data_IF_468226592053
#
_entry.id   IF_468226592053
#
_cell.length_a   1.000
_cell.length_b   1.000
_cell.length_c   1.000
_cell.angle_alpha   90.00
_cell.angle_beta   90.00
_cell.angle_gamma   90.00
#
_symmetry.space_group_name_H-M   'P 1'
#
loop_
_entity.id
_entity.type
_entity.pdbx_description
1 polymer ?
#
# COMPACT_ATOMS: atom_id res chain seq x y z
N UNK A 1 -51.11 57.08 18.47
CA UNK A 1 -50.19 55.81 18.67
C UNK A 1 -49.79 55.57 17.41
N UNK A 2 -48.24 55.82 16.82
CA UNK A 2 -47.62 55.72 15.85
C UNK A 2 -47.00 54.02 15.40
N UNK A 3 -47.15 53.58 14.61
CA UNK A 3 -46.54 52.65 13.87
C UNK A 3 -45.05 52.28 14.65
N UNK A 4 -44.50 51.10 15.25
CA UNK A 4 -43.05 51.24 15.55
C UNK A 4 -42.42 50.74 14.02
N UNK A 5 -41.70 51.07 13.56
CA UNK A 5 -40.79 50.90 12.29
C UNK A 5 -39.77 49.59 12.68
N UNK A 6 -40.13 48.32 11.65
CA UNK A 6 -39.41 47.36 11.53
C UNK A 6 -37.87 47.53 11.62
N UNK A 7 -37.12 47.51 12.73
CA UNK A 7 -35.81 47.68 12.68
C UNK A 7 -35.13 46.50 11.48
N UNK A 8 -34.85 46.65 10.12
CA UNK A 8 -33.90 44.79 10.01
C UNK A 8 -32.67 44.96 10.71
N UNK A 9 -32.80 43.83 11.39
CA UNK A 9 -31.46 43.01 11.95
C UNK A 9 -30.89 42.81 11.22
N UNK A 10 -29.80 43.43 10.50
CA UNK A 10 -28.73 43.42 10.10
C UNK A 10 -28.07 42.40 10.96
N UNK A 11 -27.57 40.80 10.54
CA UNK A 11 -27.19 39.90 10.73
C UNK A 11 -25.89 40.16 11.22
N UNK A 12 -26.07 40.11 12.72
CA UNK A 12 -24.38 40.46 13.72
C UNK A 12 -23.37 39.43 12.98
N UNK A 13 -22.55 39.64 12.62
CA UNK A 13 -21.07 39.12 12.23
C UNK A 13 -20.90 38.93 13.38
N UNK A 14 -20.75 37.72 13.65
CA UNK A 14 -20.31 37.10 14.99
C UNK A 14 -18.92 37.92 15.48
N UNK A 15 -19.05 38.50 16.41
CA UNK A 15 -17.71 38.58 16.79
C UNK A 15 -17.11 37.11 17.44
N UNK A 16 -15.74 36.47 16.37
CA UNK A 16 -15.06 35.51 16.24
C UNK A 16 -14.58 35.54 17.64
N UNK A 17 -15.23 34.90 18.78
CA UNK A 17 -14.50 35.24 20.18
C UNK A 17 -13.42 33.66 20.06
N UNK A 18 -12.13 34.40 20.04
CA UNK A 18 -10.72 34.15 19.62
C UNK A 18 -10.55 33.18 21.07
N UNK A 19 -10.90 31.74 21.31
CA UNK A 19 -10.92 31.20 22.50
C UNK A 19 -9.22 30.42 22.81
N UNK A 20 -8.84 30.82 21.65
CA UNK A 20 -7.43 29.59 22.07
C UNK A 20 -6.41 31.08 23.44
N UNK A 21 -6.97 31.91 23.54
CA UNK A 21 -6.45 32.55 25.33
C UNK A 21 -6.68 31.66 26.10
N UNK A 22 -7.52 30.34 26.33
CA UNK A 22 -7.76 29.84 27.20
C UNK A 22 -6.76 28.72 27.35
N UNK A 23 -5.91 28.63 27.52
CA UNK A 23 -4.59 27.22 27.92
C UNK A 23 -5.61 25.88 28.27
N UNK A 24 -6.39 25.96 28.42
CA UNK A 24 -7.19 24.86 29.32
C UNK A 24 -8.66 24.17 28.21
N UNK A 25 -8.59 24.72 27.23
CA UNK A 25 -9.45 24.39 26.02
C UNK A 25 -8.20 23.25 25.28
N UNK A 26 -7.06 23.62 24.88
CA UNK A 26 -6.29 22.59 24.05
C UNK A 26 -6.11 21.37 24.95
N UNK A 27 -5.34 21.91 26.53
CA UNK A 27 -5.14 20.81 27.62
C UNK A 27 -6.09 19.86 28.02
N UNK A 28 -7.59 19.74 26.85
CA UNK A 28 -8.21 18.58 27.42
C UNK A 28 -7.89 17.27 26.99
N UNK A 29 -7.63 16.19 27.93
CA UNK A 29 -7.08 14.86 27.98
C UNK A 29 -7.13 14.37 26.58
N UNK A 30 -8.40 14.28 25.87
CA UNK A 30 -8.55 13.67 24.41
C UNK A 30 -7.94 14.95 23.40
N UNK A 31 -7.70 15.57 23.60
CA UNK A 31 -7.42 16.75 22.28
C UNK A 31 -5.45 16.26 22.11
N UNK A 32 -5.23 16.42 23.41
CA UNK A 32 -3.88 16.27 24.08
C UNK A 32 -3.42 14.69 23.17
N UNK A 33 -4.41 13.81 23.80
CA UNK A 33 -3.93 12.64 23.47
C UNK A 33 -3.59 12.14 21.96
N UNK A 34 -5.24 13.02 21.17
CA UNK A 34 -5.06 12.81 19.48
C UNK A 34 -3.60 13.37 19.26
N UNK A 35 -3.22 14.76 19.69
CA UNK A 35 -2.06 15.48 18.35
C UNK A 35 -1.00 14.82 18.92
N UNK A 36 -1.17 13.90 20.04
CA UNK A 36 0.23 12.96 20.15
C UNK A 36 0.36 11.80 19.70
N UNK A 37 -0.75 11.21 19.45
CA UNK A 37 -0.75 10.28 18.62
C UNK A 37 -0.49 10.55 17.14
N UNK A 38 -1.42 11.73 16.34
CA UNK A 38 -1.20 12.29 14.92
C UNK A 38 0.40 12.82 14.87
N UNK A 39 0.78 13.72 15.94
CA UNK A 39 2.44 13.56 15.67
C UNK A 39 3.26 12.58 15.70
N UNK A 40 2.78 11.41 16.67
CA UNK A 40 3.92 10.36 16.14
C UNK A 40 3.97 9.45 14.91
N UNK A 41 2.25 9.64 14.48
CA UNK A 41 2.09 8.87 13.00
C UNK A 41 2.91 9.66 11.89
N UNK A 42 2.49 10.72 12.04
CA UNK A 42 3.51 11.89 11.21
C UNK A 42 5.61 11.64 11.65
N UNK A 43 5.45 11.59 12.56
CA UNK A 43 7.10 11.42 12.93
C UNK A 43 7.62 10.01 12.28
N UNK A 44 6.58 8.77 12.50
CA UNK A 44 6.74 7.54 11.48
C UNK A 44 6.30 7.53 10.38
N UNK A 45 5.57 7.95 9.14
CA UNK A 45 5.78 8.45 8.04
C UNK A 45 7.09 9.32 8.09
N UNK A 46 8.02 10.10 8.24
CA UNK A 46 8.96 10.77 7.31
C UNK A 46 9.89 9.92 7.93
N UNK A 47 10.19 8.71 9.05
CA UNK A 47 11.14 7.35 8.86
C UNK A 47 10.67 6.28 7.93
N UNK A 48 9.53 5.96 7.45
CA UNK A 48 9.36 5.25 6.12
C UNK A 48 10.22 5.40 5.06
N UNK A 49 10.22 6.78 4.01
CA UNK A 49 10.98 7.44 3.27
C UNK A 49 12.24 6.70 3.17
N UNK A 50 13.05 7.13 4.53
CA UNK A 50 14.41 6.78 4.64
C UNK A 50 14.61 5.44 4.69
N UNK A 51 13.81 4.68 5.62
CA UNK A 51 14.27 3.65 5.49
C UNK A 51 13.74 2.68 3.83
N UNK A 52 12.96 3.02 3.37
CA UNK A 52 13.00 2.66 1.61
C UNK A 52 13.89 2.92 0.74
N UNK A 53 14.93 4.44 1.06
CA UNK A 53 15.67 4.76 0.86
C UNK A 53 17.10 4.01 0.71
N UNK A 54 16.72 3.70 1.95
CA UNK A 54 18.00 3.04 2.76
C UNK A 54 18.17 1.00 1.78
N UNK A 55 16.77 0.99 2.08
CA UNK A 55 16.55 -0.86 1.55
C UNK A 55 17.26 -0.13 0.15
N UNK A 56 16.45 0.60 -0.61
CA UNK A 56 16.81 0.71 -2.31
C UNK A 56 18.34 0.69 -2.42
N UNK A 57 18.94 1.32 -1.74
CA UNK A 57 20.66 1.00 -1.53
C UNK A 57 21.23 -0.02 -1.70
N UNK A 58 20.33 -0.80 -0.84
CA UNK A 58 21.09 -1.99 -0.82
C UNK A 58 20.51 -3.44 -1.87
N UNK A 59 19.11 -2.98 -2.27
CA UNK A 59 18.53 -4.11 -3.27
C UNK A 59 17.52 -3.37 -4.31
N UNK A 60 18.42 -2.98 -5.30
CA UNK A 60 17.93 -2.27 -6.39
C UNK A 60 16.75 -2.57 -6.90
N UNK A 61 16.14 -4.29 -7.15
CA UNK A 61 15.39 -4.75 -7.65
C UNK A 61 14.18 -4.58 -6.43
N UNK A 62 13.99 -3.84 -5.25
CA UNK A 62 12.98 -3.31 -4.52
C UNK A 62 12.18 -2.34 -5.72
N UNK A 63 12.70 -1.45 -6.55
CA UNK A 63 12.28 -0.39 -7.21
C UNK A 63 11.01 -1.23 -8.16
N UNK A 64 11.44 -2.22 -8.67
CA UNK A 64 10.28 -3.08 -9.78
C UNK A 64 9.54 -3.31 -8.95
N UNK A 65 9.30 -3.77 -7.60
CA UNK A 65 8.15 -4.45 -6.98
C UNK A 65 7.00 -3.23 -6.42
N UNK A 66 8.25 -1.89 -5.76
CA UNK A 66 7.44 -0.95 -4.86
C UNK A 66 8.04 -0.16 -5.28
N UNK A 67 7.53 1.13 -6.44
CA UNK A 67 8.50 2.29 -7.24
C UNK A 67 8.00 3.00 -6.58
N UNK A 68 8.78 4.06 -6.24
CA UNK A 68 9.09 5.35 -5.58
C UNK A 68 7.43 5.98 -5.23
N UNK A 69 7.33 5.89 -6.60
CA UNK A 69 6.28 6.90 -7.40
C UNK A 69 4.96 6.31 -6.25
N UNK A 70 4.88 4.82 -6.66
CA UNK A 70 3.31 4.63 -6.13
C UNK A 70 3.37 4.50 -4.39
N UNK A 71 4.33 4.39 -3.80
CA UNK A 71 4.88 4.89 -1.91
C UNK A 71 5.15 5.82 -1.53
N UNK A 72 5.99 6.72 -2.50
CA UNK A 72 5.82 8.16 -2.14
C UNK A 72 4.51 8.79 -2.42
N UNK A 73 3.99 8.51 -3.54
CA UNK A 73 2.64 9.10 -3.27
C UNK A 73 1.67 8.60 -2.11
N UNK A 74 1.52 7.64 -1.95
CA UNK A 74 1.07 7.30 -0.25
C UNK A 74 1.36 7.41 0.45
N UNK A 75 2.53 7.34 0.77
CA UNK A 75 3.28 8.39 2.13
C UNK A 75 2.84 9.82 2.03
N UNK A 76 2.82 10.91 0.84
CA UNK A 76 2.37 11.81 0.60
C UNK A 76 1.16 12.32 0.84
N UNK A 77 -0.19 11.45 0.50
CA UNK A 77 -1.23 11.60 0.86
C UNK A 77 -1.84 11.38 1.87
N UNK A 78 -0.84 10.41 2.77
CA UNK A 78 -1.42 10.39 4.00
C UNK A 78 -0.57 11.44 5.11
N UNK A 79 0.80 11.90 4.67
CA UNK A 79 1.18 12.75 5.59
C UNK A 79 0.76 14.29 5.13
N UNK A 80 -0.24 14.71 4.37
CA UNK A 80 -0.95 15.47 3.95
C UNK A 80 -2.18 15.45 4.58
N UNK A 81 -2.45 14.24 5.06
CA UNK A 81 -4.28 14.05 5.59
C UNK A 81 -3.93 14.20 6.89
N UNK A 82 -2.93 13.65 7.75
CA UNK A 82 -1.93 14.03 9.02
C UNK A 82 -2.09 15.23 9.54
N UNK A 83 -1.55 16.27 8.70
CA UNK A 83 -1.15 17.35 8.58
C UNK A 83 -2.86 18.52 8.78
N UNK A 84 -3.07 18.04 7.71
CA UNK A 84 -4.47 18.80 7.84
C UNK A 84 -5.49 18.42 8.69
N UNK A 85 -5.21 17.16 9.43
CA UNK A 85 -6.35 16.70 10.61
C UNK A 85 -6.09 17.26 12.06
N UNK A 86 -4.57 17.17 11.79
CA UNK A 86 -3.56 18.42 13.32
C UNK A 86 -4.30 19.97 12.79
N UNK A 87 -4.35 20.14 11.86
CA UNK A 87 -5.36 21.44 11.81
C UNK A 87 -6.58 21.83 11.91
N UNK A 88 -7.07 21.00 11.36
CA UNK A 88 -8.63 20.84 11.74
C UNK A 88 -8.89 20.78 13.33
N UNK A 89 -8.37 19.91 13.71
CA UNK A 89 -8.43 19.58 15.49
C UNK A 89 -8.02 21.06 15.73
N UNK A 90 -6.58 21.39 15.44
CA UNK A 90 -6.51 22.69 16.18
C UNK A 90 -7.83 23.53 15.67
N UNK A 91 -7.85 23.61 14.66
CA UNK A 91 -8.57 24.81 14.10
C UNK A 91 -10.40 24.97 14.95
N UNK A 92 -11.07 23.65 14.80
CA UNK A 92 -12.26 23.37 15.76
C UNK A 92 -12.09 23.36 16.81
N UNK A 93 -11.05 23.28 17.92
CA UNK A 93 -10.88 23.90 19.02
C UNK A 93 -10.37 25.10 19.62
N UNK A 94 -10.34 25.82 18.57
CA UNK A 94 -9.16 27.47 19.02
C UNK A 94 -10.05 28.32 18.43
N UNK A 95 -10.69 28.12 16.99
CA UNK A 95 -11.90 28.89 16.30
C UNK A 95 -12.98 28.63 16.32
N UNK A 96 -14.27 29.83 16.34
CA UNK A 96 -15.79 29.04 15.57
C UNK A 96 -15.51 29.75 14.28
N UNK A 97 -15.12 28.48 13.87
CA UNK A 97 -14.89 29.37 11.76
C UNK A 97 -16.57 29.06 11.57
N UNK A 98 -16.38 29.95 10.18
CA UNK A 98 -17.23 30.00 9.51
C UNK A 98 -17.64 29.21 8.85
N UNK A 99 -18.41 28.83 8.92
CA UNK A 99 -19.14 27.81 8.03
C UNK A 99 -18.74 26.89 6.59
N UNK A 100 -18.31 28.13 5.80
CA UNK A 100 -17.68 27.85 4.23
C UNK A 100 -15.99 27.25 4.53
N UNK A 101 -15.49 27.49 5.02
CA UNK A 101 -14.24 27.06 5.34
C UNK A 101 -13.41 25.98 5.66
N UNK A 102 -14.66 25.39 6.92
CA UNK A 102 -14.81 24.36 7.87
C UNK A 102 -15.15 23.23 6.82
N UNK A 103 -16.31 23.18 5.91
CA UNK A 103 -16.38 22.32 4.78
C UNK A 103 -15.33 22.01 3.81
N UNK A 104 -14.76 22.85 3.40
CA UNK A 104 -13.77 22.71 2.24
C UNK A 104 -12.47 21.81 2.67
N UNK A 105 -11.66 21.83 4.46
CA UNK A 105 -10.78 21.11 5.12
C UNK A 105 -11.59 19.82 4.75
N UNK A 106 -12.98 19.61 5.97
CA UNK A 106 -13.61 18.30 5.64
C UNK A 106 -13.46 17.58 4.22
N UNK A 107 -13.90 18.12 3.22
CA UNK A 107 -13.96 17.41 2.17
C UNK A 107 -12.35 17.02 1.50
N UNK A 108 -11.32 17.69 1.70
CA UNK A 108 -9.90 17.89 1.26
C UNK A 108 -9.51 16.77 2.34
N UNK A 109 -10.47 16.47 3.61
CA UNK A 109 -9.48 15.10 4.22
C UNK A 109 -10.30 13.67 3.65
N UNK A 110 -11.37 13.84 3.45
CA UNK A 110 -12.25 12.52 3.00
C UNK A 110 -11.62 12.34 2.03
N UNK A 111 -11.15 12.87 0.94
CA UNK A 111 -10.67 12.68 -0.36
C UNK A 111 -8.97 12.17 -0.10
N UNK A 112 -8.61 12.79 0.61
CA UNK A 112 -6.38 12.10 0.74
C UNK A 112 -6.87 10.65 1.62
N UNK A 113 -8.12 10.83 2.94
CA UNK A 113 -8.02 9.34 3.50
C UNK A 113 -8.16 8.42 2.38
N UNK A 114 -9.28 8.29 1.20
CA UNK A 114 -10.12 7.39 0.72
C UNK A 114 -8.96 7.15 -0.62
N UNK A 115 -8.14 7.81 -1.16
CA UNK A 115 -7.17 8.09 -2.37
C UNK A 115 -6.03 7.28 -1.37
N UNK A 116 -5.42 7.72 -0.28
CA UNK A 116 -4.72 7.01 0.55
C UNK A 116 -5.14 5.49 0.94
N UNK A 117 -6.40 5.29 1.39
CA UNK A 117 -6.73 3.83 1.58
C UNK A 117 -6.76 3.06 0.37
N UNK A 118 -7.20 3.69 -0.95
CA UNK A 118 -7.32 3.00 -2.06
C UNK A 118 -5.77 2.20 -3.12
N UNK A 119 -5.00 3.43 -2.42
CA UNK A 119 -3.59 3.46 -3.25
C UNK A 119 -2.56 1.89 -1.74
N UNK A 120 -2.85 2.47 -1.05
CA UNK A 120 -2.23 0.92 0.24
C UNK A 120 -3.18 -0.44 -0.30
N UNK A 121 -4.62 -0.71 -0.25
CA UNK A 121 -4.95 -1.58 -1.23
C UNK A 121 -4.53 -2.27 -2.28
N UNK A 122 -4.23 -1.02 -3.28
CA UNK A 122 -3.71 -1.37 -4.41
C UNK A 122 -2.16 -2.26 -4.48
N UNK A 123 -1.38 -1.36 -3.50
CA UNK A 123 -0.07 -2.14 -3.43
C UNK A 123 -0.02 -3.83 -3.05
N UNK A 124 -1.50 -3.57 -1.92
CA UNK A 124 -1.24 -5.04 -1.08
C UNK A 124 -1.58 -6.11 -2.31
N UNK A 125 -2.92 -5.94 -3.14
CA UNK A 125 -3.43 -6.65 -4.16
C UNK A 125 -2.82 -7.19 -5.25
N UNK A 126 -1.76 -5.94 -5.64
CA UNK A 126 -1.62 -6.00 -6.98
C UNK A 126 0.39 -6.27 -6.82
N UNK A 127 1.29 -5.63 -6.26
CA UNK A 127 2.76 -6.09 -6.34
C UNK A 127 2.99 -6.73 -5.54
N UNK A 128 1.85 -6.55 -4.18
CA UNK A 128 2.74 -7.79 -3.19
C UNK A 128 2.12 -9.44 -3.58
N UNK A 129 1.16 -9.49 -3.75
CA UNK A 129 0.46 -10.74 -4.35
C UNK A 129 0.80 -11.42 -5.40
N UNK A 130 0.62 -10.87 -6.42
CA UNK A 130 1.57 -11.11 -7.56
C UNK A 130 3.00 -11.31 -7.49
N UNK A 131 3.84 -10.81 -6.38
CA UNK A 131 5.54 -11.21 -6.20
C UNK A 131 5.24 -12.74 -5.38
N UNK A 132 4.31 -12.38 -4.50
CA UNK A 132 4.81 -13.48 -3.65
C UNK A 132 4.64 -14.65 -4.66
N UNK A 133 2.98 -14.61 -5.66
CA UNK A 133 2.82 -15.96 -6.36
C UNK A 133 3.41 -16.48 -6.99
N UNK A 134 4.30 -15.42 -7.85
CA UNK A 134 5.60 -15.53 -8.67
C UNK A 134 6.47 -16.48 -8.02
N UNK A 135 7.11 -15.91 -6.98
CA UNK A 135 8.24 -16.18 -6.67
C UNK A 135 7.52 -17.90 -6.22
N UNK A 136 6.73 -18.33 -6.00
CA UNK A 136 5.67 -19.79 -5.78
C UNK A 136 5.79 -20.95 -7.39
N UNK A 137 6.25 -19.78 -8.67
CA UNK A 137 6.20 -20.53 -9.66
C UNK A 137 4.84 -20.58 -10.17
N UNK A 138 3.91 -19.86 -9.77
CA UNK A 138 2.58 -19.92 -10.44
C UNK A 138 2.13 -18.75 -11.43
N UNK A 139 1.34 -19.47 -12.03
CA UNK A 139 0.46 -18.49 -13.23
C UNK A 139 -0.09 -17.84 -12.62
N UNK A 140 -0.07 -16.17 -12.94
CA UNK A 140 -0.49 -14.97 -12.24
C UNK A 140 -1.86 -14.52 -12.86
N UNK A 141 -2.52 -14.99 -13.80
CA UNK A 141 -3.45 -14.43 -14.52
C UNK A 141 -5.15 -14.38 -13.98
N UNK A 142 -5.33 -15.77 -13.61
CA UNK A 142 -6.69 -15.74 -12.72
C UNK A 142 -6.63 -14.16 -11.13
N UNK A 143 -5.37 -14.56 -10.32
CA UNK A 143 -5.02 -13.43 -9.61
C UNK A 143 -5.15 -12.11 -9.87
N UNK A 144 -4.87 -11.68 -11.29
CA UNK A 144 -4.78 -10.82 -11.44
C UNK A 144 -6.30 -9.81 -12.14
N UNK A 145 -6.87 -10.89 -12.53
CA UNK A 145 -8.34 -10.65 -12.84
C UNK A 145 -9.24 -10.38 -11.50
N UNK A 146 -9.22 -10.81 -10.28
CA UNK A 146 -9.81 -11.08 -9.45
C UNK A 146 -9.14 -9.59 -8.42
N UNK A 147 -8.03 -9.23 -8.44
CA UNK A 147 -7.67 -8.05 -7.81
C UNK A 147 -8.00 -6.59 -8.63
N UNK A 148 -7.85 -7.27 -9.58
CA UNK A 148 -8.68 -6.40 -10.47
C UNK A 148 -9.72 -5.52 -10.54
N UNK A 149 -10.41 -6.85 -10.60
CA UNK A 149 -11.89 -6.41 -10.38
C UNK A 149 -12.47 -6.19 -9.27
N UNK A 150 -11.68 -6.80 -7.80
CA UNK A 150 -11.87 -6.05 -6.50
C UNK A 150 -11.90 -4.24 -6.37
N UNK A 151 -10.41 -4.61 -6.89
CA UNK A 151 -10.02 -2.85 -6.63
C UNK A 151 -10.87 -2.09 -7.73
N UNK A 152 -10.89 -2.12 -8.63
CA UNK A 152 -11.78 -1.83 -9.51
C UNK A 152 -13.29 -1.19 -9.20
N UNK A 153 -14.34 -2.64 -8.57
CA UNK A 153 -15.45 -2.46 -7.55
C UNK A 153 -15.18 -0.90 -6.80
N UNK A 154 -14.27 -1.06 -5.66
CA UNK A 154 -14.09 -0.38 -4.67
C UNK A 154 -13.61 1.21 -5.29
N UNK A 155 -13.25 1.46 -6.30
CA UNK A 155 -12.80 2.38 -6.84
C UNK A 155 -14.25 2.82 -7.67
N UNK A 156 -14.59 2.43 -8.28
CA UNK A 156 -16.22 2.54 -9.26
C UNK A 156 -17.06 3.32 -8.15
N UNK A 157 -16.96 2.99 -6.66
CA UNK A 157 -17.38 3.16 -5.65
C UNK A 157 -17.28 4.15 -4.69
N UNK A 158 -16.10 4.58 -4.79
CA UNK A 158 -15.31 5.76 -4.01
C UNK A 158 -15.93 7.36 -4.31
N UNK A 159 -16.01 7.28 -5.77
CA UNK A 159 -16.21 8.27 -6.27
C UNK A 159 -17.84 8.98 -5.81
N UNK A 160 -19.05 7.94 -6.19
CA UNK A 160 -20.38 8.69 -5.39
C UNK A 160 -20.10 8.55 -3.81
N UNK A 161 -20.09 7.40 -3.62
CA UNK A 161 -19.12 7.89 -1.62
C UNK A 161 -18.67 9.03 -1.70
N UNK A 162 -17.73 9.78 -1.76
CA UNK A 162 -17.06 10.94 -1.56
C UNK A 162 -18.16 12.02 -1.78
N UNK A 163 -18.90 11.75 -3.26
CA UNK A 163 -20.05 12.79 -3.44
C UNK A 163 -20.97 13.18 -2.72
N UNK A 164 -21.45 11.89 -2.25
CA UNK A 164 -23.02 11.78 -1.22
C UNK A 164 -22.31 11.82 0.40
N UNK A 165 -21.00 11.87 0.77
CA UNK A 165 -20.62 12.10 2.16
C UNK A 165 -20.42 13.69 2.62
N UNK A 166 -19.55 14.31 1.16
CA UNK A 166 -19.54 15.46 0.73
C UNK A 166 -21.01 16.75 0.83
N UNK A 167 -22.14 15.99 -0.07
CA UNK A 167 -23.15 16.76 -0.02
C UNK A 167 -23.90 16.96 1.15
N UNK A 168 -23.64 15.74 1.86
CA UNK A 168 -24.24 15.65 3.45
C UNK A 168 -23.78 17.12 4.91
N UNK A 169 -22.47 16.80 4.44
CA UNK A 169 -21.68 18.09 4.98
C UNK A 169 -21.87 19.63 4.55
N UNK A 170 -22.12 20.18 3.10
CA UNK A 170 -22.43 21.10 2.60
C UNK A 170 -24.01 21.37 3.12
N UNK A 171 -24.76 20.41 2.77
CA UNK A 171 -26.65 20.69 3.24
C UNK A 171 -26.42 21.41 4.34
N UNK A 172 -26.89 23.14 4.02
CA UNK A 172 -27.58 23.48 5.11
C UNK A 172 -28.90 23.28 5.78
N UNK A 173 -28.91 22.80 6.90
CA UNK A 173 -29.94 22.29 8.02
C UNK A 173 -31.32 21.90 7.24
N UNK A 174 -31.35 21.61 6.39
CA UNK A 174 -32.77 21.19 5.57
C UNK A 174 -32.66 19.80 4.54
N UNK A 175 -31.51 19.51 4.61
CA UNK A 175 -31.22 18.35 4.13
C UNK A 175 -32.25 17.05 4.49
N UNK A 176 -33.46 16.65 4.35
CA UNK A 176 -34.50 15.85 5.01
C UNK A 176 -33.46 15.04 5.43
N UNK A 177 -33.70 14.12 6.96
CA UNK A 177 -33.39 13.37 7.43
C UNK A 177 -32.91 12.00 6.55
N UNK A 178 -33.96 11.64 5.82
CA UNK A 178 -33.92 11.04 4.40
C UNK A 178 -32.72 10.95 3.19
N UNK A 179 -32.26 12.07 3.64
CA UNK A 179 -31.01 11.98 2.50
C UNK A 179 -29.03 12.05 3.31
N UNK A 180 -29.36 12.16 4.73
CA UNK A 180 -28.62 11.98 5.42
C UNK A 180 -28.80 10.14 6.06
N UNK A 181 -29.60 9.46 6.24
CA UNK A 181 -30.10 8.15 6.33
C UNK A 181 -29.38 7.48 4.73
N UNK A 182 -30.36 7.86 3.56
CA UNK A 182 -29.37 7.26 2.40
C UNK A 182 -28.00 7.83 2.45
N UNK A 183 -26.98 8.84 2.64
CA UNK A 183 -25.47 8.69 2.75
C UNK A 183 -25.20 7.68 3.55
N UNK A 184 -25.10 8.22 4.69
CA UNK A 184 -25.07 6.94 6.04
C UNK A 184 -24.93 5.14 5.40
N UNK A 185 -26.24 5.13 4.72
CA UNK A 185 -26.65 3.71 4.16
C UNK A 185 -25.23 3.20 2.93
N UNK A 186 -25.19 4.16 1.78
CA UNK A 186 -24.51 4.39 0.64
C UNK A 186 -22.25 4.11 1.22
N UNK A 187 -22.40 4.80 2.69
CA UNK A 187 -21.38 4.49 3.07
C UNK A 187 -20.85 2.90 3.75
N UNK A 188 -22.35 2.96 4.27
CA UNK A 188 -21.77 1.19 5.03
C UNK A 188 -22.35 0.26 3.69
N UNK A 189 -22.25 0.78 2.57
CA UNK A 189 -22.26 -0.50 1.64
C UNK A 189 -20.89 0.13 0.66
N UNK A 190 -20.17 1.20 0.60
CA UNK A 190 -18.59 1.23 0.24
C UNK A 190 -18.10 0.80 1.46
N UNK A 191 -17.95 0.89 2.05
CA UNK A 191 -16.74 0.18 3.39
C UNK A 191 -17.24 -1.22 3.53
N UNK A 192 -18.19 -1.98 3.33
CA UNK A 192 -18.41 -3.32 3.26
C UNK A 192 -17.47 -3.52 2.04
N UNK A 193 -17.68 -2.87 0.98
CA UNK A 193 -17.67 -3.94 -0.32
C UNK A 193 -15.63 -3.40 -0.65
N UNK A 194 -14.91 -2.53 0.10
CA UNK A 194 -13.71 -2.28 0.55
C UNK A 194 -13.45 -3.45 1.23
N UNK A 195 -14.01 -3.85 2.48
CA UNK A 195 -13.66 -4.92 3.43
C UNK A 195 -13.71 -6.12 2.90
N UNK A 196 -14.71 -6.24 2.08
CA UNK A 196 -14.98 -7.31 1.12
C UNK A 196 -13.33 -7.57 0.10
N UNK A 197 -12.80 -6.70 -0.57
CA UNK A 197 -11.98 -6.59 -1.10
C UNK A 197 -10.79 -7.12 -0.52
N UNK A 198 -10.71 -6.16 1.26
CA UNK A 198 -9.58 -6.39 2.00
C UNK A 198 -9.35 -7.77 2.25
N UNK A 199 -10.42 -8.42 2.45
CA UNK A 199 -10.78 -10.43 2.55
C UNK A 199 -10.51 -10.94 1.45
N UNK A 200 -10.18 -10.53 0.33
CA UNK A 200 -10.07 -11.13 -0.86
C UNK A 200 -8.54 -11.22 -0.82
N UNK A 201 -7.80 -9.90 -0.31
CA UNK A 201 -6.43 -9.42 -0.62
C UNK A 201 -5.74 -10.56 0.53
N UNK A 202 -6.54 -10.52 1.64
CA UNK A 202 -5.96 -11.34 2.42
C UNK A 202 -5.81 -12.91 2.19
N UNK A 203 -6.98 -13.31 2.03
CA UNK A 203 -7.20 -14.77 1.35
C UNK A 203 -5.72 -15.30 0.49
N UNK A 204 -6.50 -14.61 -0.66
CA UNK A 204 -4.59 -14.32 -1.85
C UNK A 204 -3.74 -13.94 -1.46
N UNK A 205 -2.79 -13.60 -0.37
CA UNK A 205 -1.72 -13.59 -0.06
C UNK A 205 -1.82 -14.91 1.04
N UNK A 206 -2.61 -14.68 1.99
CA UNK A 206 -2.59 -15.90 2.79
C UNK A 206 -2.33 -17.75 2.05
N UNK A 207 -3.24 -17.96 1.15
CA UNK A 207 -2.68 -18.78 0.00
C UNK A 207 -1.55 -18.34 -0.56
N UNK A 208 -0.85 -17.92 -1.06
CA UNK A 208 0.08 -17.57 -1.71
C UNK A 208 1.35 -17.50 -1.01
N UNK A 209 1.62 -17.25 0.91
CA UNK A 209 2.13 -17.72 1.44
C UNK A 209 2.00 -18.92 1.97
N UNK A 210 1.20 -19.97 1.98
CA UNK A 210 0.72 -21.04 2.49
C UNK A 210 2.05 -22.18 1.16
N UNK A 211 1.31 -21.60 0.17
CA UNK A 211 1.89 -22.30 -0.99
C UNK A 211 3.46 -22.15 -1.69
N UNK A 212 3.89 -21.10 -1.20
CA UNK A 212 5.19 -20.55 -1.81
C UNK A 212 5.90 -21.50 -0.04
N UNK A 213 5.48 -21.12 1.12
CA UNK A 213 6.19 -22.03 2.32
C UNK A 213 6.27 -23.51 2.22
N UNK A 214 5.37 -24.39 1.60
CA UNK A 214 5.01 -25.83 1.22
C UNK A 214 6.66 -26.26 -0.08
N UNK A 215 7.21 -25.12 -0.95
CA UNK A 215 7.71 -25.19 -1.78
C UNK A 215 9.08 -24.58 -1.06
N UNK A 216 9.51 -24.45 -0.18
CA UNK A 216 10.52 -23.74 0.67
C UNK A 216 11.09 -22.42 -0.07
N UNK A 217 10.21 -21.91 -0.44
CA UNK A 217 10.83 -20.62 -1.24
C UNK A 217 10.35 -19.39 -0.91
N UNK A 218 10.36 -19.56 0.57
CA UNK A 218 10.15 -18.02 1.50
C UNK A 218 10.45 -18.11 2.71
N UNK A 219 11.00 -17.02 3.56
CA UNK A 219 11.76 -17.22 4.65
C UNK A 219 10.88 -16.67 5.71
N UNK A 220 10.95 -16.80 6.98
CA UNK A 220 9.86 -16.51 7.98
C UNK A 220 9.64 -15.02 8.05
N UNK A 221 10.63 -14.18 7.95
CA UNK A 221 10.38 -12.91 8.07
C UNK A 221 9.61 -12.54 6.36
N UNK A 222 9.05 -12.83 5.85
CA UNK A 222 7.87 -12.82 4.46
C UNK A 222 6.73 -13.07 5.33
N UNK A 223 6.66 -14.30 6.08
CA UNK A 223 5.40 -14.81 6.46
C UNK A 223 4.87 -13.94 7.58
N UNK A 224 6.04 -13.56 8.73
CA UNK A 224 5.49 -12.84 9.76
C UNK A 224 5.21 -11.24 9.10
N UNK A 225 5.73 -11.01 8.16
CA UNK A 225 5.51 -9.00 8.09
C UNK A 225 4.29 -9.32 6.96
N UNK A 226 4.14 -10.10 5.94
CA UNK A 226 2.90 -10.45 5.17
C UNK A 226 1.80 -10.58 6.34
N UNK A 227 1.15 -11.64 7.55
CA UNK A 227 0.36 -11.72 8.11
C UNK A 227 0.06 -10.77 9.11
N UNK A 228 1.31 -10.04 9.68
CA UNK A 228 1.08 -8.32 10.45
C UNK A 228 0.44 -7.68 9.52
N UNK A 229 0.94 -7.10 8.43
CA UNK A 229 0.70 -5.96 7.51
C UNK A 229 -1.03 -6.35 6.59
N UNK A 230 -2.03 -7.38 6.33
CA UNK A 230 -2.88 -8.52 6.20
C UNK A 230 -3.76 -8.10 7.66
N UNK A 231 -3.56 -9.00 8.78
CA UNK A 231 -3.93 -8.33 10.18
C UNK A 231 -4.34 -6.77 10.27
N UNK A 232 -3.65 -6.04 10.11
CA UNK A 232 -3.15 -4.79 10.90
C UNK A 232 -4.73 -3.72 9.27
N UNK A 233 -4.37 -4.17 7.89
CA UNK A 233 -5.80 -3.86 7.34
C UNK A 233 -6.92 -4.31 7.79
N UNK A 234 -7.41 -5.66 7.59
CA UNK A 234 -8.38 -6.07 8.12
C UNK A 234 -8.66 -5.60 9.63
N UNK A 235 -8.11 -5.39 10.86
CA UNK A 235 -8.41 -4.68 11.89
C UNK A 235 -9.17 -3.41 11.57
N UNK A 236 -8.37 -2.55 10.80
CA UNK A 236 -8.65 -1.13 10.52
C UNK A 236 -9.85 -1.13 9.69
N UNK A 237 -10.05 -1.89 8.59
CA UNK A 237 -11.71 -2.00 7.83
C UNK A 237 -12.53 -2.75 8.71
N UNK A 238 -11.99 -3.60 9.27
CA UNK A 238 -13.13 -3.93 10.19
C UNK A 238 -13.92 -2.77 11.45
N UNK A 239 -12.80 -1.86 12.17
CA UNK A 239 -13.43 -1.34 12.64
C UNK A 239 -14.09 -0.09 12.25
N UNK A 240 -13.61 0.45 10.95
CA UNK A 240 -14.62 1.31 10.27
C UNK A 240 -15.90 0.68 9.68
N UNK A 241 -16.17 -0.46 8.93
CA UNK A 241 -17.32 -1.09 9.10
C UNK A 241 -18.09 -1.58 10.47
N UNK A 242 -17.80 -1.73 11.71
CA UNK A 242 -18.40 -1.78 13.01
C UNK A 242 -18.90 -0.19 13.30
N UNK A 243 -17.86 0.64 12.77
CA UNK A 243 -18.97 2.11 13.66
C UNK A 243 -20.02 2.37 12.04
N UNK A 244 -19.22 1.90 10.76
CA UNK A 244 -20.75 2.78 10.37
C UNK A 244 -21.89 2.18 10.28
N UNK A 245 -22.03 0.54 10.33
CA UNK A 245 -23.05 -0.30 10.47
C UNK A 245 -23.45 0.21 11.60
N UNK A 246 -22.93 0.52 12.69
CA UNK A 246 -23.13 0.78 14.33
C UNK A 246 -24.20 1.90 14.38
N UNK A 247 -23.47 3.04 13.39
CA UNK A 247 -24.62 4.25 13.01
C UNK A 247 -25.60 3.90 12.03
N UNK A 248 -25.91 3.01 11.50
CA UNK A 248 -27.03 3.10 10.26
C UNK A 248 -27.70 2.18 10.89
N UNK A 249 -27.30 1.33 11.76
CA UNK A 249 -28.68 0.48 12.51
C UNK A 249 -29.33 1.04 13.73
N UNK A 250 -28.10 2.31 14.35
CA UNK A 250 -28.60 2.54 15.79
C UNK A 250 -28.83 3.73 15.49
N UNK A 251 -28.93 4.54 14.71
CA UNK A 251 -29.06 6.02 14.67
C UNK A 251 -28.25 6.58 15.89
N UNK A 252 -26.71 5.91 16.39
CA UNK A 252 -26.43 6.82 17.35
C UNK A 252 -24.41 6.86 16.92
N UNK A 253 -24.50 7.75 16.92
CA UNK A 253 -22.58 8.24 16.67
C UNK A 253 -22.06 7.91 18.22
N UNK A 254 -20.65 7.90 17.93
CA UNK A 254 -19.99 7.40 19.50
C UNK A 254 -20.20 8.90 19.86
N UNK A 255 -19.93 8.70 21.21
CA UNK A 255 -19.98 10.26 21.91
C UNK A 255 -17.92 10.93 21.40
N UNK A 256 -18.11 11.95 21.89
CA UNK A 256 -17.16 12.94 20.71
C UNK A 256 -15.78 12.27 21.58
N UNK A 257 -15.48 11.34 22.80
CA UNK A 257 -14.63 11.35 23.04
C UNK A 257 -14.13 9.96 22.29
N UNK A 258 -14.99 8.95 22.30
CA UNK A 258 -14.70 7.65 21.50
C UNK A 258 -14.38 7.47 20.26
N UNK A 259 -14.95 8.69 19.48
CA UNK A 259 -15.04 9.14 17.99
C UNK A 259 -13.41 9.23 18.13
N UNK A 260 -12.96 10.93 19.00
CA UNK A 260 -11.74 11.26 18.74
C UNK A 260 -10.73 9.96 19.13
N UNK A 261 -10.71 9.08 20.02
CA UNK A 261 -9.79 7.68 20.15
C UNK A 261 -9.73 6.98 18.77
N UNK A 262 -10.92 6.44 18.20
CA UNK A 262 -11.01 6.11 17.48
C UNK A 262 -10.71 6.47 16.09
N UNK A 263 -10.64 7.23 15.45
CA UNK A 263 -9.77 8.03 14.49
C UNK A 263 -8.14 8.13 14.56
N UNK A 264 -7.84 8.21 15.71
CA UNK A 264 -6.28 8.82 16.49
C UNK A 264 -5.81 6.93 15.83
N UNK A 265 -6.61 6.39 16.87
CA UNK A 265 -6.42 4.32 16.87
C UNK A 265 -6.27 4.01 15.16
N UNK A 266 -6.51 4.12 14.83
CA UNK A 266 -7.51 4.45 13.09
C UNK A 266 -6.17 4.52 12.54
N UNK A 267 -5.81 5.98 13.00
CA UNK A 267 -4.41 6.25 11.71
C UNK A 267 -3.53 5.71 12.37
N UNK A 268 -2.90 5.41 13.29
CA UNK A 268 -1.61 4.66 13.84
C UNK A 268 -1.63 3.44 13.26
N UNK A 269 -2.66 2.40 13.56
CA UNK A 269 -2.50 1.30 12.55
C UNK A 269 -2.73 1.18 11.35
N UNK A 270 -2.89 2.29 10.23
CA UNK A 270 -3.07 2.69 8.83
C UNK A 270 -1.47 2.80 8.60
N UNK A 271 -0.50 3.37 9.20
CA UNK A 271 0.58 3.71 9.43
C UNK A 271 1.47 2.86 9.74
N UNK A 272 1.08 1.99 10.65
CA UNK A 272 1.69 0.57 11.00
C UNK A 272 1.69 -0.13 9.38
N UNK A 273 0.15 -0.15 9.06
CA UNK A 273 0.37 -0.70 7.36
C UNK A 273 1.05 -0.86 6.78
N UNK A 274 1.06 0.73 6.51
CA UNK A 274 2.08 1.20 5.45
C UNK A 274 3.57 0.79 5.58
N UNK A 275 3.84 0.74 7.09
CA UNK A 275 5.57 0.21 7.47
C UNK A 275 5.39 -1.32 7.26
N UNK A 276 4.35 -2.03 7.36
CA UNK A 276 4.21 -3.81 7.33
C UNK A 276 4.29 -3.80 5.79
N UNK A 277 3.59 -3.10 4.82
CA UNK A 277 3.96 -3.07 3.53
C UNK A 277 5.23 -3.27 2.77
N UNK A 278 5.67 -1.88 3.57
CA UNK A 278 7.60 -1.48 3.35
C UNK A 278 7.89 -2.68 4.03
N UNK A 279 8.13 -3.33 4.82
CA UNK A 279 8.95 -4.18 5.64
C UNK A 279 8.83 -5.87 4.61
N UNK A 280 7.21 -6.13 4.34
CA UNK A 280 6.73 -7.08 3.51
C UNK A 280 7.51 -7.09 1.93
N UNK A 281 7.35 -5.55 1.47
CA UNK A 281 8.32 -5.45 0.29
C UNK A 281 10.06 -6.00 -0.04
N UNK A 282 10.69 -5.45 1.30
CA UNK A 282 12.37 -5.66 1.39
C UNK A 282 12.32 -6.98 1.60
N UNK A 283 11.34 -7.97 2.92
CA UNK A 283 11.55 -8.98 2.85
C UNK A 283 11.22 -10.07 1.75
N UNK A 284 10.31 -9.66 0.69
CA UNK A 284 10.52 -10.59 -0.19
C UNK A 284 11.19 -9.96 -1.57
N UNK A 285 11.90 -9.15 -1.39
CA UNK A 285 12.82 -8.60 -2.58
C UNK A 285 14.55 -9.48 -1.94
N UNK A 286 14.85 -9.88 -0.80
CA UNK A 286 16.17 -10.24 -0.52
C UNK A 286 16.02 -11.89 -0.51
N UNK A 287 17.34 -11.74 -1.07
CA UNK A 287 17.66 -13.40 -1.86
C UNK A 287 17.27 -14.87 -0.33
N UNK A 288 16.55 -16.13 -0.83
CA UNK A 288 16.88 -16.69 -0.18
C UNK A 288 18.67 -17.16 0.32
N UNK A 289 18.81 -17.35 1.64
CA UNK A 289 20.03 -17.86 2.15
C UNK A 289 19.74 -18.92 3.02
N UNK A 290 19.84 -20.33 1.95
CA UNK A 290 20.19 -22.01 3.32
C UNK A 290 20.63 -21.06 4.31
N UNK A 291 19.86 -21.17 5.40
CA UNK A 291 20.92 -21.53 6.80
C UNK A 291 21.02 -22.72 6.94
N UNK A 292 20.97 -23.88 6.45
CA UNK A 292 21.74 -24.96 6.57
C UNK A 292 23.13 -24.88 5.81
N UNK A 293 23.90 -25.21 6.40
CA UNK A 293 25.65 -24.88 5.99
C UNK A 293 26.31 -26.30 5.02
N UNK A 294 24.91 -26.39 3.61
CA UNK A 294 25.76 -27.11 3.08
C UNK A 294 25.04 -26.39 1.13
N UNK A 295 25.22 -25.60 1.03
CA UNK A 295 25.60 -24.54 0.34
C UNK A 295 26.18 -25.84 -0.97
N UNK A 296 25.69 -27.11 -1.63
CA UNK A 296 26.23 -26.92 -3.12
C UNK A 296 25.88 -25.94 -3.66
N UNK A 297 26.81 -25.59 -4.10
CA UNK A 297 27.13 -24.29 -5.71
C UNK A 297 26.15 -24.95 -6.49
N UNK A 298 24.96 -24.50 -6.70
CA UNK A 298 23.76 -24.25 -7.72
C UNK A 298 24.45 -23.40 -8.91
N UNK A 299 24.87 -23.78 -10.00
CA UNK A 299 25.43 -22.75 -11.26
C UNK A 299 24.46 -22.36 -11.67
N UNK A 300 23.12 -22.95 -11.97
CA UNK A 300 21.76 -22.18 -12.61
C UNK A 300 21.34 -20.89 -11.65
N UNK A 301 21.73 -20.92 -10.50
CA UNK A 301 21.05 -19.33 -9.66
C UNK A 301 22.28 -18.97 -9.75
N UNK A 302 23.41 -18.94 -9.99
CA UNK A 302 24.66 -18.21 -10.30
C UNK A 302 24.17 -17.05 -11.50
N UNK A 303 23.50 -17.23 -12.34
CA UNK A 303 23.37 -16.28 -13.86
C UNK A 303 22.27 -15.40 -13.49
N UNK A 304 21.48 -15.47 -12.63
CA UNK A 304 20.42 -14.50 -12.26
C UNK A 304 20.89 -13.48 -11.23
N UNK A 305 22.08 -13.71 -10.42
CA UNK A 305 23.30 -13.27 -8.91
C UNK A 305 24.02 -11.92 -9.43
N UNK A 306 24.31 -12.40 -10.72
CA UNK A 306 25.92 -11.66 -11.20
C UNK A 306 26.21 -10.34 -11.18
N UNK A 307 25.27 -9.80 -11.85
CA UNK A 307 24.89 -7.76 -11.29
C UNK A 307 25.13 -7.26 -9.75
N UNK A 308 24.58 -8.11 -8.97
CA UNK A 308 24.66 -7.84 -7.43
C UNK A 308 26.16 -8.29 -6.87
N UNK A 309 26.76 -9.34 -6.98
CA UNK A 309 27.24 -10.01 -6.17
C UNK A 309 28.88 -9.73 -6.61
N UNK A 310 28.97 -8.55 -7.70
CA UNK A 310 30.02 -8.69 -8.91
C UNK A 310 30.51 -6.76 -7.87
N UNK A 311 29.65 -6.31 -7.26
CA UNK A 311 29.62 -4.98 -6.45
C UNK A 311 30.26 -5.19 -5.52
N UNK A 312 30.03 -6.15 -4.55
CA UNK A 312 30.64 -6.35 -3.22
C UNK A 312 31.97 -7.49 -3.00
N UNK A 313 32.50 -7.52 -3.97
CA UNK A 313 33.95 -8.20 -3.63
C UNK A 313 34.92 -7.32 -4.68
N UNK A 314 35.33 -6.13 -4.33
CA UNK A 314 35.98 -5.25 -4.45
C UNK A 314 37.42 -5.98 -3.55
N UNK A 315 37.88 -6.87 -3.65
CA UNK A 315 39.13 -7.73 -2.28
C UNK A 315 39.91 -6.22 -2.42
N UNK A 316 40.34 -5.71 -1.34
CA UNK A 316 41.83 -5.12 -1.44
C UNK A 316 42.04 -6.20 -0.51
N UNK A 317 42.93 -7.57 -1.48
CA UNK A 317 43.66 -8.55 -0.77
C UNK A 317 45.23 -7.82 -1.02
N UNK A 318 45.95 -7.50 0.08
CA UNK A 318 47.18 -7.01 -0.41
C UNK A 318 47.99 -8.38 -0.55
N UNK A 319 48.67 -8.59 -1.06
CA UNK A 319 50.28 -9.65 -1.23
C UNK A 319 50.22 -10.58 -0.11
N UNK A 320 50.78 -11.59 -0.90
CA UNK A 320 51.61 -12.35 -0.49
C UNK A 320 51.36 -14.33 -0.87
N UNK A 321 51.09 -14.91 -2.39
CA UNK A 321 51.58 -16.12 -2.12
C UNK A 321 51.45 -17.07 -3.55
N UNK A 322 52.40 -17.11 -3.82
CA UNK A 322 53.02 -17.93 -5.07
C UNK A 322 51.83 -18.40 -5.83
N UNK A 323 52.06 -17.95 -7.60
CA UNK A 323 51.27 -18.48 -8.13
C UNK A 323 51.69 -20.22 -8.96
N UNK A 324 50.91 -20.69 -9.09
CA UNK A 324 51.30 -22.22 -9.67
C UNK A 324 50.97 -22.06 -11.25
N UNK A 325 51.98 -22.56 -12.25
CA UNK A 325 52.42 -22.79 -13.43
C UNK A 325 51.42 -22.84 -14.13
N UNK A 326 50.79 -22.39 -15.53
CA UNK A 326 50.21 -22.90 -16.75
C UNK A 326 50.48 -24.16 -17.23
N UNK A 327 49.82 -25.45 -17.28
CA UNK A 327 49.81 -26.45 -17.77
C UNK A 327 50.05 -26.13 -19.81
N UNK A 328 51.00 -26.36 -20.35
CA UNK A 328 50.90 -26.23 -21.53
C UNK A 328 49.81 -27.39 -22.20
N UNK A 329 48.49 -26.87 -22.74
CA UNK A 329 48.15 -27.84 -23.95
C UNK A 329 48.64 -28.70 -24.86
N UNK A 330 48.60 -29.61 -24.91
CA UNK A 330 48.71 -30.13 -26.12
C UNK A 330 48.25 -29.95 -27.64
N UNK A 331 48.48 -29.78 -28.75
CA UNK A 331 48.43 -29.21 -29.60
C UNK A 331 47.40 -30.09 -30.45
N UNK A 332 46.12 -30.55 -30.83
CA UNK A 332 45.52 -31.00 -31.60
C UNK A 332 45.49 -30.81 -33.20
N UNK A 333 46.60 -31.15 -33.70
CA UNK A 333 46.49 -30.78 -35.41
C UNK A 333 44.99 -31.69 -35.91
N UNK A 334 44.57 -30.69 -36.60
CA UNK A 334 43.33 -30.94 -37.27
C UNK A 334 44.09 -31.75 -38.83
N UNK A 335 44.31 -32.31 -39.51
CA UNK A 335 43.73 -32.84 -41.13
C UNK A 335 43.48 -33.94 -41.73
N UNK A 336 41.74 -34.07 -42.04
CA UNK A 336 41.79 -34.46 -43.30
C UNK A 336 42.76 -36.01 -43.90
N UNK A 337 41.98 -37.36 -44.07
CA UNK A 337 41.60 -37.85 -45.24
C UNK A 337 40.28 -38.67 -45.26
N UNK A 338 39.32 -38.34 -45.87
CA UNK A 338 37.97 -39.27 -46.17
C UNK A 338 38.90 -40.33 -46.95
N UNK A 339 38.24 -41.51 -46.64
CA UNK A 339 38.30 -42.85 -47.64
C UNK A 339 37.16 -43.14 -48.20
N UNK A 340 36.62 -42.83 -49.52
CA UNK A 340 34.92 -43.08 -49.78
C UNK A 340 35.41 -44.57 -50.60
N UNK A 341 34.55 -45.70 -50.30
CA UNK A 341 34.40 -46.77 -51.02
C UNK A 341 32.99 -46.47 -52.17
N UNK A 342 33.31 -46.86 -52.67
CA UNK A 342 32.12 -47.18 -54.29
C UNK A 342 30.67 -47.40 -54.17
N UNK A 343 29.74 -47.05 -54.48
CA UNK A 343 28.86 -47.99 -55.44
C UNK A 343 28.35 -46.58 -56.25
N UNK A 344 28.48 -46.91 -57.65
CA UNK A 344 27.80 -46.91 -58.78
C UNK A 344 26.49 -47.03 -58.41
N UNK A 345 25.64 -46.67 -59.03
CA UNK A 345 23.84 -46.59 -59.47
C UNK A 345 23.69 -45.39 -60.58
N UNK A 346 23.63 -45.64 -62.06
CA UNK A 346 23.21 -44.46 -62.50
C UNK A 346 21.63 -44.91 -62.87
N UNK A 347 20.51 -44.20 -62.31
CA UNK A 347 19.76 -44.25 -63.22
C UNK A 347 18.96 -42.58 -63.24
N UNK A 348 18.98 -42.11 -64.82
CA UNK A 348 18.55 -40.36 -64.76
C UNK A 348 16.76 -40.83 -64.48
N UNK A 349 16.40 -39.32 -64.48
CA UNK A 349 15.15 -38.74 -64.02
C UNK A 349 14.03 -39.17 -65.32
N UNK A 350 12.66 -38.99 -64.66
CA UNK A 350 11.37 -38.51 -64.94
C UNK A 350 10.46 -37.63 -64.08
N UNK A 351 10.69 -36.61 -64.47
CA UNK A 351 8.84 -35.68 -64.05
C UNK A 351 7.50 -36.03 -63.63
N UNK A 352 7.07 -35.62 -63.00
CA UNK A 352 5.74 -34.85 -63.02
C UNK A 352 4.74 -34.78 -62.15
N UNK A 353 4.67 -33.50 -61.76
CA UNK A 353 3.17 -33.07 -60.95
C UNK A 353 2.02 -33.89 -61.29
N UNK A 354 1.02 -32.94 -60.07
CA UNK A 354 -0.30 -33.25 -59.94
C UNK A 354 -0.40 -34.44 -58.64
N UNK A 355 -1.27 -34.08 -57.70
CA UNK A 355 -2.60 -33.22 -57.43
C UNK A 355 -2.67 -32.89 -56.02
#
# INVERSE_FOLDING_TARGET
MTPQRRESGGINIRQVENRCSFSDTIATTPVVARLAIDGTALALLLVIPWLWSSARRKNPNLDRLLTWHTLGLLLFMDALYIVLDIFDTVLFNCFIFGLVEYTSLNVALSVLSELSNLLALGIILMPLTLHILHRAGQKNRIVIIINGTALGAVALLMVPFLVLNNMSSVGSLSTSASFEHAAHTFAATYYTTYFAAAIVGFLLLFFSLVKAARDFAITLQIKIWTIFTTSLLLLVNLAVVVETFGWAITNKAFSGTAWICFVALFQFLFVLTIFGILQTAISVVLPYVDPTHNATYDPDAHDTLVPAVHKRFTYTGEANEPQPSPRVYETQEWLSSSMRSPSNEKTLPTFSYIH
#
